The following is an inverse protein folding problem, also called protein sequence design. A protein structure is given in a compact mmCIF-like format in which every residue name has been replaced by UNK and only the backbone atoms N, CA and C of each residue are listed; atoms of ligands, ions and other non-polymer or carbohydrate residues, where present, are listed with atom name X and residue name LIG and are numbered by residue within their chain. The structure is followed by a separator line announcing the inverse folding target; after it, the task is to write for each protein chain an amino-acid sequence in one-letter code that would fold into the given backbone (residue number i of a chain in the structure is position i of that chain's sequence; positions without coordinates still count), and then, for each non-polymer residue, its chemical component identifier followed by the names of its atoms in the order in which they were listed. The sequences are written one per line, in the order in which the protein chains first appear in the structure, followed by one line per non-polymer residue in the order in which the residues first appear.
data_IF_119411978415
#
_entry.id   IF_119411978415
#
_cell.length_a   1.000
_cell.length_b   1.000
_cell.length_c   1.000
_cell.angle_alpha   90.00
_cell.angle_beta   90.00
_cell.angle_gamma   90.00
#
_symmetry.space_group_name_H-M   'P 1'
#
loop_
_entity.id
_entity.type
_entity.pdbx_description
1 polymer ?
#
# COMPACT_ATOMS: atom_id res chain seq x y z
N UNK A 1 6.84 10.20 -1.04
CA UNK A 1 7.39 8.76 -1.22
C UNK A 1 8.48 7.52 -0.64
N UNK A 2 7.75 6.66 -0.53
CA UNK A 2 9.19 5.37 0.35
C UNK A 2 9.29 4.87 -1.09
N UNK A 3 10.21 4.14 -0.83
CA UNK A 3 10.78 3.07 -2.19
C UNK A 3 10.32 1.62 -2.39
N UNK A 4 10.01 1.21 -3.33
CA UNK A 4 9.65 -0.49 -3.71
C UNK A 4 9.80 -0.98 -2.76
N UNK A 5 9.07 -2.06 -3.11
CA UNK A 5 8.32 -3.26 -2.04
C UNK A 5 9.99 -4.28 -1.70
N UNK A 6 10.72 -4.44 -3.34
CA UNK A 6 11.59 -4.99 -3.48
C UNK A 6 13.32 -4.22 -2.95
N UNK A 7 13.21 -3.15 -2.71
CA UNK A 7 14.31 -2.01 -2.82
C UNK A 7 13.87 -1.84 -0.80
N UNK A 8 12.71 -1.80 -0.27
CA UNK A 8 12.73 -1.87 0.96
C UNK A 8 13.17 -3.47 1.68
N UNK A 9 12.95 -4.34 0.88
CA UNK A 9 13.24 -5.40 1.52
C UNK A 9 14.44 -5.37 1.27
N UNK A 10 15.77 -4.96 0.62
CA UNK A 10 16.78 -4.75 0.90
C UNK A 10 17.76 -4.09 2.31
N UNK A 11 16.47 -3.07 2.29
CA UNK A 11 16.69 -2.12 3.34
C UNK A 11 16.58 -2.88 5.01
N UNK A 12 16.63 -4.69 5.11
CA UNK A 12 15.90 -5.15 5.82
C UNK A 12 14.34 -4.55 6.53
N UNK A 13 13.78 -4.27 5.91
CA UNK A 13 12.14 -4.62 5.92
C UNK A 13 11.12 -5.33 5.46
N UNK A 14 10.70 -5.88 6.07
CA UNK A 14 9.73 -7.45 5.96
C UNK A 14 8.03 -7.00 5.82
N UNK A 15 7.46 -7.30 5.10
CA UNK A 15 6.30 -6.93 5.05
C UNK A 15 5.42 -8.43 5.51
N UNK A 16 4.11 -8.09 6.42
CA UNK A 16 3.45 -9.20 6.56
C UNK A 16 2.15 -8.95 7.17
N UNK A 17 1.06 -9.82 6.99
CA UNK A 17 -0.19 -9.90 6.80
C UNK A 17 -0.67 -9.80 8.05
N UNK A 18 -1.78 -8.86 8.33
CA UNK A 18 -2.10 -8.44 9.60
C UNK A 18 -3.97 -9.94 9.89
N UNK A 19 -3.45 -9.76 11.17
CA UNK A 19 -4.90 -11.19 11.73
C UNK A 19 -5.62 -10.53 11.79
N UNK A 20 -6.80 -10.77 11.04
CA UNK A 20 -8.33 -10.44 11.37
C UNK A 20 -8.56 -9.92 13.07
N UNK A 21 -8.62 -9.72 13.76
CA UNK A 21 -8.97 -9.50 15.13
C UNK A 21 -10.48 -9.17 15.40
N UNK A 22 -11.24 -10.36 16.16
CA UNK A 22 -12.74 -10.05 16.52
C UNK A 22 -12.77 -8.99 17.65
N UNK A 23 -12.21 -7.85 17.22
CA UNK A 23 -12.49 -6.48 18.48
C UNK A 23 -13.40 -5.27 17.75
N UNK A 24 -13.40 -4.06 18.30
CA UNK A 24 -13.91 -3.06 17.44
C UNK A 24 -13.32 -2.37 16.52
N UNK A 25 -11.70 -3.25 16.40
CA UNK A 25 -10.91 -2.20 15.64
C UNK A 25 -11.34 -2.62 13.99
N UNK A 26 -11.56 -1.71 13.70
CA UNK A 26 -11.98 -1.92 11.75
C UNK A 26 -10.69 -2.76 11.61
N UNK A 27 -10.83 -3.97 10.91
CA UNK A 27 -9.99 -4.56 10.00
C UNK A 27 -10.03 -4.39 8.70
N UNK A 28 -9.86 -3.00 8.73
CA UNK A 28 -9.85 -2.22 7.16
C UNK A 28 -8.56 -2.43 6.20
N UNK A 29 -8.44 -3.01 5.31
CA UNK A 29 -7.47 -2.89 4.14
C UNK A 29 -6.44 -1.79 4.32
N UNK A 30 -7.73 -0.67 4.26
CA UNK A 30 -6.90 0.93 4.57
C UNK A 30 -5.35 0.90 5.96
N UNK A 31 -5.79 -0.09 6.90
CA UNK A 31 -5.22 0.05 8.22
C UNK A 31 -3.82 -0.50 7.78
N UNK A 32 -2.99 0.23 7.43
CA UNK A 32 -1.70 -0.16 7.54
C UNK A 32 -0.63 0.36 8.23
N UNK A 33 0.31 -0.14 8.98
CA UNK A 33 1.21 -0.25 10.25
C UNK A 33 2.66 -0.19 9.89
N UNK A 34 3.89 0.31 10.44
CA UNK A 34 4.97 0.35 10.34
C UNK A 34 5.37 0.08 11.59
N UNK A 35 6.04 -0.88 12.28
CA UNK A 35 6.93 -1.27 13.70
C UNK A 35 7.93 -2.11 13.25
N UNK A 36 9.07 -1.57 13.97
CA UNK A 36 10.01 -2.47 13.87
C UNK A 36 10.90 -3.01 12.63
N UNK A 37 11.04 -2.21 11.53
CA UNK A 37 10.90 -2.63 9.96
C UNK A 37 9.91 -3.43 9.61
N UNK A 38 8.70 -3.80 9.86
CA UNK A 38 8.05 -4.75 9.67
C UNK A 38 6.60 -3.73 9.21
N UNK A 39 6.44 -3.83 7.69
CA UNK A 39 4.98 -3.59 7.39
C UNK A 39 3.66 -4.57 7.30
N UNK A 40 3.09 -3.84 7.96
CA UNK A 40 1.75 -4.82 8.21
C UNK A 40 0.35 -4.07 7.51
N UNK A 41 -0.15 -5.16 6.90
CA UNK A 41 -1.71 -4.75 6.36
C UNK A 41 -2.45 -5.94 6.10
N UNK A 42 -3.61 -5.68 6.24
CA UNK A 42 -4.81 -6.82 5.52
C UNK A 42 -4.36 -6.95 4.10
N UNK A 43 -4.89 -8.48 3.73
CA UNK A 43 -4.53 -9.24 2.23
C UNK A 43 -5.96 -8.25 1.41
N UNK A 44 -5.28 -7.97 0.19
CA UNK A 44 -6.34 -7.63 -0.84
C UNK A 44 -6.89 -8.99 -1.38
N UNK A 45 -8.32 -9.22 -1.75
CA UNK A 45 -9.14 -9.79 -2.34
C UNK A 45 -9.27 -9.59 -3.53
N UNK A 46 -9.64 -10.43 -4.49
CA UNK A 46 -10.24 -10.93 -6.07
C UNK A 46 -10.67 -9.79 -6.29
N UNK A 47 -11.97 -9.24 -5.74
CA UNK A 47 -12.97 -8.09 -6.12
C UNK A 47 -12.55 -6.82 -6.56
N UNK A 48 -11.23 -6.69 -5.48
CA UNK A 48 -10.66 -5.16 -5.90
C UNK A 48 -10.54 -4.63 -6.94
N UNK A 49 -10.54 -5.06 -8.19
CA UNK A 49 -9.81 -4.07 -9.54
C UNK A 49 -10.67 -2.88 -10.12
N UNK A 50 -12.20 -3.81 -9.83
CA UNK A 50 -13.41 -2.87 -10.35
C UNK A 50 -13.92 -1.95 -9.36
N UNK A 51 -13.99 -2.48 -7.60
CA UNK A 51 -14.38 -1.73 -6.57
C UNK A 51 -13.41 -0.80 -6.47
N UNK A 52 -11.97 -0.88 -6.49
CA UNK A 52 -10.99 0.03 -6.33
C UNK A 52 -11.52 1.20 -7.56
N UNK A 53 -11.25 1.26 -8.88
CA UNK A 53 -11.53 1.92 -9.60
C UNK A 53 -12.44 2.92 -9.49
N UNK A 54 -13.82 2.35 -8.97
CA UNK A 54 -15.32 2.71 -8.40
C UNK A 54 -14.64 3.58 -7.16
N UNK A 55 -13.77 2.70 -6.48
CA UNK A 55 -13.69 3.81 -4.81
C UNK A 55 -13.17 4.99 -5.43
N UNK A 56 -11.79 4.94 -6.22
CA UNK A 56 -10.97 5.99 -6.57
C UNK A 56 -12.05 7.06 -7.38
N UNK A 57 -12.66 6.64 -8.09
CA UNK A 57 -13.64 7.52 -8.84
C UNK A 57 -14.80 8.25 -7.67
N UNK A 58 -14.74 8.05 -6.85
CA UNK A 58 -16.38 8.25 -5.94
C UNK A 58 -15.47 9.26 -5.17
N UNK A 59 -14.22 8.90 -4.58
CA UNK A 59 -13.40 10.28 -3.50
C UNK A 59 -13.28 10.97 -4.65
N UNK A 60 -12.21 10.84 -5.73
CA UNK A 60 -12.28 11.81 -6.76
C UNK A 60 -13.41 13.16 -7.43
N UNK A 61 -14.67 12.93 -7.29
CA UNK A 61 -15.59 12.95 -7.82
C UNK A 61 -16.65 13.60 -6.64
N UNK A 62 -16.34 13.44 -5.64
CA UNK A 62 -16.88 13.89 -4.41
C UNK A 62 -15.73 14.88 -3.84
N UNK A 63 -16.31 16.08 -3.83
CA UNK A 63 -15.91 17.44 -3.02
C UNK A 63 -15.48 17.25 -1.65
N UNK A 64 -15.73 16.02 -1.09
CA UNK A 64 -16.42 16.11 0.16
C UNK A 64 -14.66 15.84 0.84
N UNK A 65 -14.82 16.69 2.11
CA UNK A 65 -13.59 16.56 3.27
C UNK A 65 -13.25 14.93 3.66
N UNK A 66 -13.71 14.31 3.17
CA UNK A 66 -12.84 12.76 2.91
C UNK A 66 -11.52 12.89 3.16
N UNK A 67 -10.89 12.44 4.17
CA UNK A 67 -9.75 12.82 3.71
C UNK A 67 -8.41 11.73 2.40
N UNK A 68 -9.34 11.47 1.39
CA UNK A 68 -9.03 10.80 0.58
C UNK A 68 -8.24 9.30 0.60
N UNK A 69 -9.08 8.71 1.78
CA UNK A 69 -8.43 8.06 2.33
C UNK A 69 -7.92 6.58 1.39
N UNK A 70 -8.90 6.23 0.50
CA UNK A 70 -8.66 5.30 -0.29
C UNK A 70 -7.97 5.97 -1.67
N UNK A 71 -7.70 6.96 -1.84
CA UNK A 71 -6.99 7.46 -2.67
C UNK A 71 -5.43 7.01 -2.04
N UNK A 72 -5.09 7.98 -1.13
CA UNK A 72 -3.53 7.82 -0.19
C UNK A 72 -3.31 6.24 -0.13
N UNK A 73 -4.42 5.01 0.11
CA UNK A 73 -4.34 4.16 0.27
C UNK A 73 -3.08 3.17 -0.96
N UNK A 74 -4.21 3.92 -2.17
CA UNK A 74 -3.39 3.59 -3.65
C UNK A 74 -2.09 4.03 -3.59
N UNK A 75 -2.38 5.45 -3.66
CA UNK A 75 -0.51 6.09 -3.80
C UNK A 75 0.61 5.28 -2.79
N UNK A 76 0.05 4.60 -1.93
CA UNK A 76 1.06 4.14 -1.05
C UNK A 76 1.55 2.41 -1.64
N UNK A 77 0.27 1.54 -1.92
CA UNK A 77 0.44 0.03 -2.76
C UNK A 77 0.99 0.88 -4.07
N UNK A 78 1.33 2.29 -4.65
CA UNK A 78 1.44 2.45 -6.29
C UNK A 78 3.27 2.38 -6.04
N UNK A 79 3.48 3.44 -4.48
CA UNK A 79 5.25 3.37 -4.38
C UNK A 79 5.55 2.15 -4.20
N UNK A 80 5.30 1.01 -3.31
CA UNK A 80 5.46 -0.70 -2.81
C UNK A 80 5.37 -1.25 -4.69
N UNK A 81 5.24 -1.19 -5.51
CA UNK A 81 4.60 -1.84 -6.94
C UNK A 81 4.74 -1.12 -7.86
N UNK A 82 6.21 -1.09 -8.42
CA UNK A 82 6.73 -0.28 -9.81
C UNK A 82 6.72 -1.49 -10.78
N UNK A 83 7.33 -3.09 -10.32
CA UNK A 83 7.91 -3.91 -11.52
C UNK A 83 6.86 -5.30 -10.75
N UNK A 84 7.03 -6.17 -12.02
CA UNK A 84 6.45 -7.60 -11.72
C UNK A 84 6.95 -8.24 -10.26
N UNK A 85 8.64 -8.29 -9.91
CA UNK A 85 9.03 -8.63 -8.83
C UNK A 85 8.49 -8.27 -7.51
N UNK A 86 8.20 -7.14 -7.59
CA UNK A 86 7.10 -6.30 -6.09
C UNK A 86 5.86 -7.19 -6.17
N UNK A 87 5.16 -7.39 -7.17
CA UNK A 87 4.12 -7.85 -7.00
C UNK A 87 4.39 -9.53 -6.35
N UNK A 88 5.14 -9.87 -7.32
CA UNK A 88 5.56 -11.82 -6.78
C UNK A 88 5.94 -11.56 -5.56
N UNK A 89 6.58 -10.55 -4.73
CA UNK A 89 7.07 -10.14 -3.66
C UNK A 89 5.96 -10.09 -2.48
N UNK A 90 5.55 -9.39 -2.92
CA UNK A 90 4.06 -8.93 -1.87
C UNK A 90 2.95 -10.17 -2.19
N UNK A 91 2.82 -10.68 -2.96
CA UNK A 91 1.87 -12.13 -3.16
C UNK A 91 2.50 -13.04 -2.12
N UNK A 92 3.67 -13.40 -2.49
CA UNK A 92 4.71 -14.67 -1.42
C UNK A 92 4.06 -14.38 0.00
N UNK A 93 3.89 -13.08 0.45
CA UNK A 93 3.83 -12.10 1.72
C UNK A 93 2.29 -12.07 1.86
N UNK A 94 1.59 -12.72 1.50
CA UNK A 94 -0.17 -12.69 1.17
C UNK A 94 -0.32 -11.41 1.66
N UNK A 95 0.40 -9.90 1.14
CA UNK A 95 0.03 -8.89 1.06
C UNK A 95 -1.24 -8.70 -0.13
N UNK A 96 -0.68 -9.30 -1.20
CA UNK A 96 -1.63 -9.55 -2.69
C UNK A 96 -2.13 -10.71 -2.36
N UNK A 97 -3.56 -11.10 -2.89
CA UNK A 97 -3.84 -12.15 -3.47
C UNK A 97 -3.63 -12.96 -4.43
N UNK A 98 -3.36 -13.87 -4.94
CA UNK A 98 -3.33 -14.67 -5.63
C UNK A 98 -3.98 -15.07 -6.65
N UNK A 99 -5.42 -14.63 -6.50
CA UNK A 99 -6.38 -14.44 -7.66
C UNK A 99 -6.61 -13.14 -8.32
N UNK A 100 -5.84 -11.90 -7.88
CA UNK A 100 -5.80 -10.83 -8.53
C UNK A 100 -5.71 -10.52 -9.90
N UNK A 101 -5.56 -11.92 -10.88
CA UNK A 101 -4.47 -11.46 -12.30
C UNK A 101 -3.71 -12.11 -12.26
N UNK A 102 -2.92 -11.71 -13.58
CA UNK A 102 -1.38 -12.32 -13.94
C UNK A 102 -1.04 -11.24 -13.07
N UNK A 103 0.47 -11.43 -12.60
CA UNK A 103 1.47 -10.35 -11.99
C UNK A 103 1.51 -9.05 -12.89
N UNK A 104 1.68 -8.89 -14.30
CA UNK A 104 2.12 -8.05 -14.96
C UNK A 104 0.72 -7.53 -14.77
N UNK A 105 -0.18 -7.83 -14.78
CA UNK A 105 -1.96 -6.89 -14.54
C UNK A 105 -1.89 -6.14 -13.39
N UNK A 106 -1.31 -7.04 -12.18
CA UNK A 106 -1.45 -6.35 -11.10
C UNK A 106 -0.74 -5.13 -10.93
N UNK A 107 0.56 -5.11 -11.76
CA UNK A 107 1.22 -4.15 -11.42
C UNK A 107 0.91 -3.11 -12.71
N UNK A 108 1.12 -3.07 -13.65
CA UNK A 108 -0.03 -2.47 -14.95
C UNK A 108 -1.16 -1.61 -13.96
N UNK A 109 -2.20 -3.02 -13.34
CA UNK A 109 -3.28 -1.64 -12.48
C UNK A 109 -2.98 -0.58 -11.59
N UNK A 110 -1.63 -1.51 -10.75
CA UNK A 110 -1.02 0.13 -9.49
C UNK A 110 -1.05 1.10 -10.41
N UNK A 111 -0.22 0.95 -11.14
CA UNK A 111 0.86 1.94 -11.77
C UNK A 111 0.02 2.62 -12.49
N UNK A 112 -0.97 2.40 -13.07
CA UNK A 112 -1.98 3.15 -14.15
C UNK A 112 -3.11 4.22 -12.83
N UNK A 113 -3.22 3.38 -11.79
CA UNK A 113 -4.20 3.85 -10.85
C UNK A 113 -3.92 5.68 -9.91
N UNK A 114 -2.63 5.52 -10.36
CA UNK A 114 -1.74 6.77 -9.62
C UNK A 114 -1.54 7.68 -10.92
N UNK A 115 -2.10 7.51 -11.87
CA UNK A 115 -1.68 8.76 -12.76
C UNK A 115 -2.97 9.85 -13.01
N UNK A 116 -2.75 11.06 -12.82
CA UNK A 116 -3.63 11.95 -12.53
C UNK A 116 -4.09 12.51 -11.23
N UNK A 117 -3.56 11.41 -10.26
CA UNK A 117 -4.31 11.83 -8.90
C UNK A 117 -3.46 13.27 -8.34
N UNK A 118 -4.85 13.33 -7.61
CA UNK A 118 -4.16 15.10 -6.52
C UNK A 118 -4.10 14.58 -5.50
N UNK A 119 -3.10 14.40 -4.66
CA UNK A 119 -2.24 14.43 -3.63
C UNK A 119 -1.60 14.84 -2.81
N UNK A 120 -2.55 15.63 -1.80
CA UNK A 120 -1.55 16.87 -0.83
C UNK A 120 -1.04 15.57 0.25
N UNK A 121 0.65 15.66 0.04
CA UNK A 121 1.67 14.99 0.69
C UNK A 121 1.75 15.04 2.16
N UNK A 122 1.15 16.10 2.90
CA UNK A 122 1.19 16.60 4.19
C UNK A 122 0.24 16.41 4.99
N UNK A 123 -1.00 16.41 4.69
CA UNK A 123 -2.46 15.88 5.46
C UNK A 123 -2.97 14.60 4.65
N UNK A 124 -2.59 13.82 5.99
CA UNK A 124 -3.37 12.01 5.56
C UNK A 124 -2.99 11.49 6.68
N UNK A 125 -3.78 10.21 6.97
CA UNK A 125 -3.85 9.08 7.40
C UNK A 125 -2.22 8.30 7.69
N UNK A 126 -1.81 8.32 6.50
CA UNK A 126 -0.26 7.64 5.99
C UNK A 126 0.83 8.52 6.36
N UNK A 127 1.07 9.92 7.00
CA UNK A 127 2.04 10.57 6.94
C UNK A 127 3.10 9.73 8.10
N UNK A 128 2.60 9.07 9.16
CA UNK A 128 3.82 8.57 10.48
C UNK A 128 4.28 7.38 9.34
N UNK A 129 3.64 6.65 9.01
CA UNK A 129 3.84 5.42 8.26
C UNK A 129 5.09 5.75 7.25
N UNK A 130 4.72 6.86 6.36
CA UNK A 130 5.91 7.31 5.22
C UNK A 130 6.76 7.92 6.08
N UNK A 131 6.71 8.45 6.98
CA UNK A 131 8.01 9.18 8.00
C UNK A 131 8.83 8.24 8.80
N UNK A 132 7.86 7.18 9.30
CA UNK A 132 8.80 6.14 10.03
C UNK A 132 9.75 5.08 9.10
N UNK A 133 8.94 4.53 7.88
CA UNK A 133 9.93 3.74 6.78
C UNK A 133 11.00 4.67 5.82
N UNK A 134 10.78 6.80 6.08
CA UNK A 134 11.84 6.56 5.42
C UNK A 134 13.05 6.80 6.46
N UNK A 135 12.90 7.49 7.58
CA UNK A 135 13.80 7.20 9.00
C UNK A 135 14.27 5.90 9.08
N UNK A 136 13.48 4.85 8.96
CA UNK A 136 14.31 3.62 9.27
C UNK A 136 15.67 3.75 7.66
N UNK A 137 14.71 3.47 6.92
CA UNK A 137 16.11 3.27 5.55
C UNK A 137 16.76 3.94 5.47
N UNK A 138 16.59 5.53 5.61
CA UNK A 138 18.06 6.27 6.25
C UNK A 138 19.01 5.90 6.96
N UNK A 139 19.10 4.96 7.77
CA UNK A 139 20.06 4.52 8.95
C UNK A 139 20.99 4.09 8.50
N UNK A 140 22.26 4.39 9.00
CA UNK A 140 22.98 3.80 8.33
C UNK A 140 23.24 2.26 8.45
N UNK A 141 23.38 1.59 7.42
CA UNK A 141 23.70 0.09 7.85
C UNK A 141 24.74 -0.05 8.20
N UNK A 142 24.76 -0.96 9.48
CA UNK A 142 26.29 -1.14 10.70
C UNK A 142 26.14 -2.51 10.11
N UNK A 143 26.97 -2.15 8.87
CA UNK A 143 28.32 -3.93 8.42
C UNK A 143 28.82 -4.86 9.26
#
# INVERSE_FOLDING_TARGET
MIPTASLLEEHGIQFRKKVKRYSRISNSFLDISFKNGIIEQYIIEDNASSIYRNLLAFEQSSQTDHENKFTRYVNFMDNLIDTTDDVALLTKRKILGNNLGSVDEMAKLFNKMCIGLSIDSKHHYLVEVYNEINRYCDRPINK
#
